data_IF_825761458425
#
_entry.id   IF_825761458425
#
_cell.length_a   1.000
_cell.length_b   1.000
_cell.length_c   1.000
_cell.angle_alpha   90.00
_cell.angle_beta   90.00
_cell.angle_gamma   90.00
#
_symmetry.space_group_name_H-M   'P 1'
#
loop_
_entity.id
_entity.type
_entity.pdbx_description
1 polymer ?
#
# COMPACT_ATOMS: atom_id res chain seq x y z
N UNK A 1 -30.86 13.81 -8.83
CA UNK A 1 -29.51 13.43 -9.23
C UNK A 1 -27.93 14.03 -9.11
N UNK A 2 -28.11 14.21 -7.39
CA UNK A 2 -26.92 15.35 -7.11
C UNK A 2 -27.06 15.34 -5.19
N UNK A 3 -26.84 14.04 -5.11
CA UNK A 3 -27.12 13.87 -3.20
C UNK A 3 -25.80 12.85 -3.50
N UNK A 4 -25.44 12.18 -4.09
CA UNK A 4 -24.50 10.61 -4.32
C UNK A 4 -22.78 11.20 -3.94
N UNK A 5 -21.99 12.46 -4.25
CA UNK A 5 -20.75 12.95 -4.56
C UNK A 5 -20.03 13.37 -3.00
N UNK A 6 -20.62 13.34 -1.61
CA UNK A 6 -20.75 13.94 -0.67
C UNK A 6 -20.40 13.33 0.56
N UNK A 7 -20.44 11.81 0.49
CA UNK A 7 -19.87 11.42 1.82
C UNK A 7 -19.25 9.84 1.51
N UNK A 8 -18.69 9.15 0.93
CA UNK A 8 -18.04 8.24 1.45
C UNK A 8 -16.37 8.44 0.68
N UNK A 9 -15.94 8.76 2.40
CA UNK A 9 -14.62 9.14 2.22
C UNK A 9 -13.96 7.56 1.71
N UNK A 10 -12.99 8.54 0.87
CA UNK A 10 -12.17 7.81 -0.65
C UNK A 10 -11.21 6.30 0.59
N UNK A 11 -11.84 5.48 0.55
CA UNK A 11 -11.20 4.11 0.73
C UNK A 11 -9.52 4.33 0.81
N UNK A 12 -8.53 4.03 1.73
CA UNK A 12 -6.94 3.72 1.34
C UNK A 12 -6.91 2.76 0.51
N UNK A 13 -5.96 3.27 -0.05
CA UNK A 13 -5.67 1.97 -1.83
C UNK A 13 -4.05 2.38 -1.24
N UNK A 14 -3.81 1.05 -1.89
CA UNK A 14 -2.10 0.66 -2.24
C UNK A 14 -1.61 1.48 -2.75
N UNK A 15 -0.61 2.59 -2.51
CA UNK A 15 -0.03 3.82 -3.33
C UNK A 15 -0.78 5.47 -2.99
N UNK A 16 -1.46 5.11 -1.82
CA UNK A 16 -1.81 6.26 -1.15
C UNK A 16 -0.72 6.45 0.05
N UNK A 17 -0.83 7.50 0.42
CA UNK A 17 -0.01 8.22 1.64
C UNK A 17 -1.32 8.85 2.93
N UNK A 18 -1.32 8.44 3.66
CA UNK A 18 -2.83 8.33 5.17
C UNK A 18 -2.13 9.11 6.38
N UNK A 19 -2.63 9.15 7.14
CA UNK A 19 -1.97 9.64 8.28
C UNK A 19 -1.98 8.43 9.41
N UNK A 20 -0.28 8.91 9.86
CA UNK A 20 0.25 7.96 10.40
C UNK A 20 -0.93 6.91 11.31
N UNK A 21 -1.33 7.96 12.52
CA UNK A 21 -2.70 7.57 13.18
C UNK A 21 -3.60 6.41 12.54
N UNK A 22 -3.41 6.43 11.31
CA UNK A 22 -4.95 5.51 10.49
C UNK A 22 -4.33 4.33 10.04
N UNK A 23 -3.27 4.05 10.12
CA UNK A 23 -2.42 2.90 9.80
C UNK A 23 -2.79 2.16 11.01
N UNK A 24 -3.57 1.32 11.06
CA UNK A 24 -3.96 -0.22 11.46
C UNK A 24 -4.20 -1.38 10.94
N UNK A 25 -4.31 -2.65 11.28
CA UNK A 25 -4.83 -3.64 10.57
C UNK A 25 -6.17 -3.47 9.86
N UNK A 26 -6.95 -2.88 9.97
CA UNK A 26 -8.20 -3.36 9.14
C UNK A 26 -7.91 -2.42 7.89
N UNK A 27 -6.98 -1.35 7.77
CA UNK A 27 -6.38 -0.50 6.47
C UNK A 27 -5.74 -1.77 5.88
N UNK A 28 -4.66 -2.78 6.65
CA UNK A 28 -3.68 -3.38 5.62
C UNK A 28 -4.26 -4.65 5.04
N UNK A 29 -5.54 -4.75 5.97
CA UNK A 29 -6.50 -6.23 4.97
C UNK A 29 -7.12 -5.45 4.05
N UNK A 30 -7.92 -4.36 3.86
CA UNK A 30 -8.64 -3.57 2.59
C UNK A 30 -7.68 -3.34 1.67
N UNK A 31 -6.24 -3.28 1.54
CA UNK A 31 -5.22 -2.99 0.67
C UNK A 31 -4.63 -4.24 0.01
N UNK A 32 -5.06 -5.24 0.54
CA UNK A 32 -3.96 -6.66 0.69
C UNK A 32 -5.03 -6.81 -0.83
N UNK A 33 -4.56 -7.00 -2.01
CA UNK A 33 -5.15 -7.81 -2.84
C UNK A 33 -5.66 -8.91 -2.59
N UNK A 34 -6.74 -9.30 -3.06
CA UNK A 34 -6.85 -10.78 -2.50
C UNK A 34 -7.16 -11.10 -4.19
N UNK A 35 -6.61 -11.84 -4.96
CA UNK A 35 -6.64 -12.02 -6.33
C UNK A 35 -6.26 -13.77 -6.33
N UNK A 36 -7.27 -14.33 -6.70
CA UNK A 36 -7.40 -15.33 -6.68
C UNK A 36 -6.03 -16.48 -8.03
N UNK A 37 -5.41 -15.87 -8.94
CA UNK A 37 -4.41 -16.12 -9.82
C UNK A 37 -2.67 -15.44 -9.02
N UNK A 38 -2.96 -15.59 -7.70
CA UNK A 38 -2.03 -15.19 -7.00
C UNK A 38 -1.80 -16.07 -5.21
N UNK A 39 -0.92 -16.89 -4.99
CA UNK A 39 -1.13 -17.46 -3.57
C UNK A 39 -0.34 -17.03 -2.82
N UNK A 40 0.30 -16.00 -2.94
CA UNK A 40 1.28 -14.79 -1.99
C UNK A 40 1.42 -13.76 -2.20
N UNK A 41 1.05 -12.56 -1.40
CA UNK A 41 0.66 -11.24 -1.48
C UNK A 41 0.87 -10.85 -0.23
N UNK A 42 1.19 -9.63 -0.17
CA UNK A 42 1.51 -8.79 1.16
C UNK A 42 1.03 -6.97 1.36
N UNK A 43 0.56 -6.80 1.79
CA UNK A 43 0.30 -5.58 2.66
C UNK A 43 0.81 -4.75 3.14
N UNK A 44 1.62 -3.77 2.71
CA UNK A 44 2.83 -2.90 3.42
C UNK A 44 2.75 -1.69 4.15
N UNK A 45 2.25 -1.58 5.70
CA UNK A 45 2.37 -0.16 5.68
C UNK A 45 3.41 0.60 6.63
N UNK A 46 3.84 1.80 6.37
CA UNK A 46 5.29 2.03 6.84
C UNK A 46 4.69 3.34 7.47
N UNK A 47 4.78 3.50 8.75
CA UNK A 47 4.81 4.79 9.60
C UNK A 47 5.76 5.80 9.14
N UNK A 48 6.01 7.10 9.41
CA UNK A 48 7.13 8.00 9.64
C UNK A 48 6.88 8.82 10.32
N UNK A 49 7.34 8.46 11.45
CA UNK A 49 7.54 9.58 13.06
C UNK A 49 8.95 9.75 13.24
N UNK A 50 10.14 9.58 11.71
CA UNK A 50 11.57 9.86 12.27
C UNK A 50 11.68 11.89 12.30
N UNK A 51 10.40 12.46 12.76
CA UNK A 51 10.73 14.02 12.42
C UNK A 51 11.51 14.48 11.15
N UNK A 52 11.38 13.64 9.86
CA UNK A 52 11.69 14.48 8.62
C UNK A 52 10.90 13.91 8.03
N UNK A 53 11.24 14.29 5.97
CA UNK A 53 10.18 13.89 5.13
C UNK A 53 11.25 12.91 4.18
N UNK A 54 10.41 11.80 3.70
CA UNK A 54 11.16 10.81 3.31
C UNK A 54 10.58 10.82 1.72
N UNK A 55 11.69 10.77 0.78
CA UNK A 55 11.65 10.31 -0.77
C UNK A 55 11.44 9.23 -1.49
N UNK A 56 10.80 8.88 -2.39
CA UNK A 56 10.78 7.55 -2.68
C UNK A 56 12.25 7.43 -3.27
N UNK A 57 12.96 6.18 -3.29
CA UNK A 57 14.09 5.99 -3.86
C UNK A 57 13.53 4.92 -5.79
N UNK A 58 13.32 3.90 -4.94
CA UNK A 58 13.29 2.45 -5.44
C UNK A 58 12.76 1.30 -4.89
N UNK A 59 11.81 0.52 -5.26
CA UNK A 59 11.77 -0.77 -5.25
C UNK A 59 12.47 -1.84 -6.00
N UNK A 60 13.44 -2.89 -4.91
CA UNK A 60 14.18 -3.78 -5.74
C UNK A 60 13.11 -5.24 -4.99
N UNK A 61 12.65 -5.93 -6.38
CA UNK A 61 12.02 -7.17 -5.75
C UNK A 61 12.78 -7.95 -5.98
N UNK A 62 13.50 -9.12 -5.36
CA UNK A 62 14.08 -10.34 -5.67
C UNK A 62 12.98 -11.10 -6.08
N UNK A 63 11.99 -11.60 -5.82
CA UNK A 63 11.05 -11.94 -6.27
C UNK A 63 9.48 -11.19 -6.37
N UNK A 64 8.62 -11.58 -7.19
CA UNK A 64 7.48 -11.08 -7.39
C UNK A 64 7.29 -10.03 -7.97
N UNK A 65 6.70 -8.89 -7.98
CA UNK A 65 6.28 -7.64 -8.78
C UNK A 65 5.38 -7.02 -7.91
N UNK A 66 5.25 -5.19 -8.10
CA UNK A 66 3.80 -4.65 -7.47
C UNK A 66 3.23 -3.96 -8.96
N UNK A 67 1.96 -3.72 -8.91
CA UNK A 67 1.54 -2.57 -9.64
C UNK A 67 0.87 -1.26 -9.10
N UNK A 68 1.43 -1.00 -8.09
CA UNK A 68 1.99 -0.03 -7.30
C UNK A 68 3.03 0.55 -7.47
N UNK A 69 2.68 2.22 -7.58
CA UNK A 69 3.45 3.20 -7.44
C UNK A 69 4.20 3.31 -6.13
N UNK A 70 5.57 2.97 -5.48
CA UNK A 70 5.60 3.73 -4.59
C UNK A 70 5.49 5.04 -4.60
N UNK A 71 4.81 5.33 -3.21
CA UNK A 71 4.64 6.69 -2.65
C UNK A 71 5.94 7.81 -2.65
N UNK A 72 6.12 8.75 -3.54
CA UNK A 72 7.42 9.74 -4.29
C UNK A 72 7.52 10.29 -3.13
N UNK A 73 6.44 10.48 -1.73
CA UNK A 73 6.93 11.53 -0.74
C UNK A 73 6.15 11.18 0.54
N UNK A 74 6.64 11.14 1.90
CA UNK A 74 5.65 10.74 2.96
C UNK A 74 6.52 12.00 3.91
N UNK A 75 5.74 12.92 4.45
CA UNK A 75 6.07 13.60 5.88
C UNK A 75 5.56 12.77 6.86
N UNK A 76 6.41 13.68 7.92
CA UNK A 76 6.45 12.61 9.15
C UNK A 76 5.05 13.33 9.73
N UNK A 77 4.52 12.05 10.49
CA UNK A 77 3.35 11.91 11.07
C UNK A 77 2.41 11.24 10.05
N UNK A 78 2.82 10.30 8.73
CA UNK A 78 2.25 9.65 7.74
C UNK A 78 2.75 8.39 7.25
N UNK A 79 1.57 7.85 7.43
CA UNK A 79 2.07 6.63 6.75
C UNK A 79 1.98 6.30 5.37
N UNK A 80 2.64 5.79 4.66
CA UNK A 80 2.79 4.66 3.21
C UNK A 80 2.02 3.65 3.79
N UNK A 81 1.46 3.49 2.15
CA UNK A 81 0.52 2.21 1.82
C UNK A 81 1.59 1.42 0.48
N UNK A 82 1.31 0.49 0.74
CA UNK A 82 1.90 -0.57 -0.64
C UNK A 82 1.53 -2.07 -0.72
N UNK A 83 1.55 -2.57 -2.02
CA UNK A 83 1.68 -4.06 -1.80
C UNK A 83 2.48 -5.18 -3.12
N UNK A 84 3.13 -5.78 -2.95
CA UNK A 84 2.91 -6.72 -3.72
C UNK A 84 2.44 -7.99 -4.05
N UNK A 85 2.97 -8.86 -4.33
CA UNK A 85 2.58 -9.94 -5.15
C UNK A 85 2.95 -11.01 -5.98
N UNK A 86 3.38 -12.34 -5.78
CA UNK A 86 4.16 -12.74 -6.25
C UNK A 86 3.78 -12.82 -7.99
N UNK A 87 4.76 -13.49 -8.52
CA UNK A 87 4.60 -13.80 -10.14
C UNK A 87 3.62 -14.88 -10.48
N UNK A 88 2.26 -14.76 -11.43
CA UNK A 88 1.53 -15.28 -11.53
C UNK A 88 1.91 -16.74 -11.74
N UNK A 89 1.23 -18.10 -11.60
CA UNK A 89 1.70 -18.81 -11.65
C UNK A 89 2.61 -19.31 -10.98
N UNK A 90 3.46 -18.53 -10.08
CA UNK A 90 4.97 -19.11 -9.33
C UNK A 90 4.35 -19.87 -7.91
N UNK A 91 5.13 -20.40 -7.75
CA UNK A 91 5.18 -20.87 -5.98
C UNK A 91 6.14 -19.80 -5.13
N UNK A 92 6.74 -19.37 -5.90
CA UNK A 92 7.38 -18.12 -5.20
C UNK A 92 6.71 -16.98 -4.35
N UNK A 93 7.05 -16.80 -3.56
CA UNK A 93 6.60 -15.53 -2.73
C UNK A 93 6.98 -14.29 -3.02
N UNK A 94 6.70 -13.30 -2.52
CA UNK A 94 7.03 -11.38 -2.90
C UNK A 94 7.97 -11.07 -2.07
N UNK A 95 9.49 -10.63 -2.33
CA UNK A 95 10.23 -10.49 -1.32
C UNK A 95 11.68 -9.56 -2.17
#
# INVERSE_FOLDING_TARGET
>A
KEVDLLSKAKRPEAGDVIAGKELITSVLTEILITDPDFSREIAIGVRNESGRCWQANNVYFSSGSSDVILPNTVNNGKALLYTARNTSGATEGAS
#
